data_IF_228363597407
#
_entry.id   IF_228363597407
#
_cell.length_a   1.000
_cell.length_b   1.000
_cell.length_c   1.000
_cell.angle_alpha   90.00
_cell.angle_beta   90.00
_cell.angle_gamma   90.00
#
_symmetry.space_group_name_H-M   'P 1'
#
loop_
_entity.id
_entity.type
_entity.pdbx_description
1 polymer ?
#
# COMPACT_ATOMS: atom_id res chain seq x y z
N UNK A 1 -38.54 85.70 -33.36
CA UNK A 1 -36.97 85.09 -33.56
C UNK A 1 -37.19 83.76 -32.64
N UNK A 2 -36.85 82.50 -33.76
CA UNK A 2 -37.38 81.42 -33.12
C UNK A 2 -36.24 80.60 -32.72
N UNK A 3 -36.98 79.78 -31.27
CA UNK A 3 -36.18 78.45 -31.01
C UNK A 3 -35.40 78.36 -30.62
N UNK A 4 -34.39 78.01 -29.74
CA UNK A 4 -33.50 77.30 -29.43
C UNK A 4 -33.55 75.74 -29.23
N UNK A 5 -33.10 75.04 -30.24
CA UNK A 5 -33.36 73.76 -30.49
C UNK A 5 -32.29 73.31 -29.23
N UNK A 6 -32.70 72.58 -28.08
CA UNK A 6 -32.14 71.65 -27.19
C UNK A 6 -32.83 70.40 -27.84
N UNK A 7 -31.37 69.91 -28.39
CA UNK A 7 -31.14 68.39 -28.82
C UNK A 7 -30.48 68.12 -27.32
N UNK A 8 -31.46 67.47 -26.53
CA UNK A 8 -31.26 66.58 -25.29
C UNK A 8 -30.73 65.60 -25.37
N UNK A 9 -29.56 65.28 -24.60
CA UNK A 9 -28.48 64.33 -25.35
C UNK A 9 -28.76 63.15 -24.78
N UNK A 10 -30.05 62.56 -25.01
CA UNK A 10 -30.40 61.21 -24.37
C UNK A 10 -28.92 60.12 -25.11
N UNK A 11 -27.77 60.26 -25.12
CA UNK A 11 -27.00 59.44 -25.14
C UNK A 11 -26.68 58.57 -23.85
N UNK A 12 -26.75 59.46 -22.66
CA UNK A 12 -26.06 59.12 -21.53
C UNK A 12 -26.95 57.96 -21.08
N UNK A 13 -28.07 57.99 -20.86
CA UNK A 13 -29.15 56.67 -20.20
C UNK A 13 -28.99 55.80 -21.01
N UNK A 14 -28.82 55.15 -22.00
CA UNK A 14 -28.47 54.34 -22.74
C UNK A 14 -27.15 53.56 -22.55
N UNK A 15 -26.17 54.48 -21.97
CA UNK A 15 -25.22 53.61 -21.69
C UNK A 15 -25.25 53.39 -19.68
N UNK A 16 -25.99 54.04 -18.90
CA UNK A 16 -25.71 53.17 -18.19
C UNK A 16 -27.05 52.24 -17.92
N UNK A 17 -27.87 52.23 -18.70
CA UNK A 17 -28.70 50.95 -18.71
C UNK A 17 -27.98 49.35 -19.51
N UNK A 18 -26.98 49.81 -20.25
CA UNK A 18 -25.93 48.77 -20.62
C UNK A 18 -25.20 48.21 -19.33
N UNK A 19 -24.59 49.14 -19.12
CA UNK A 19 -23.70 48.94 -17.95
C UNK A 19 -24.77 47.81 -16.89
N UNK A 20 -25.76 48.65 -16.27
CA UNK A 20 -26.13 47.54 -15.45
C UNK A 20 -26.32 46.08 -15.60
N UNK A 21 -27.15 46.36 -17.58
CA UNK A 21 -27.21 44.95 -17.64
C UNK A 21 -26.40 43.87 -17.58
N UNK A 22 -24.64 44.55 -18.37
CA UNK A 22 -23.81 43.91 -18.16
C UNK A 22 -23.08 43.57 -16.96
N UNK A 23 -23.12 44.22 -15.79
CA UNK A 23 -23.17 44.00 -14.65
C UNK A 23 -23.40 42.84 -14.11
N UNK A 24 -24.45 42.98 -14.26
CA UNK A 24 -25.70 41.30 -13.68
C UNK A 24 -25.54 40.46 -14.48
N UNK A 25 -24.82 40.50 -15.71
CA UNK A 25 -24.71 39.10 -16.66
C UNK A 25 -23.39 38.43 -16.19
N UNK A 26 -22.94 39.72 -15.60
CA UNK A 26 -21.04 39.21 -15.39
C UNK A 26 -20.91 38.70 -13.97
N UNK A 27 -22.18 38.61 -13.20
CA UNK A 27 -22.32 39.12 -11.43
C UNK A 27 -23.02 37.34 -11.78
N UNK A 28 -23.93 36.99 -12.38
CA UNK A 28 -24.67 35.51 -12.66
C UNK A 28 -23.49 34.71 -13.44
N UNK A 29 -22.66 35.38 -14.51
CA UNK A 29 -21.75 33.76 -14.59
C UNK A 29 -21.11 33.91 -13.21
N UNK A 30 -20.50 34.85 -12.65
CA UNK A 30 -19.56 34.66 -11.72
C UNK A 30 -20.14 33.65 -10.26
N UNK A 31 -20.83 34.09 -10.17
CA UNK A 31 -21.84 33.26 -9.19
C UNK A 31 -21.74 31.64 -9.31
N UNK A 32 -22.30 31.16 -11.18
CA UNK A 32 -22.44 29.79 -11.23
C UNK A 32 -21.04 29.55 -11.18
N UNK A 33 -20.00 29.52 -11.85
CA UNK A 33 -18.87 29.61 -11.44
C UNK A 33 -18.51 29.04 -9.89
N UNK A 34 -18.69 30.02 -8.91
CA UNK A 34 -18.27 29.91 -7.79
C UNK A 34 -19.23 28.41 -7.23
N UNK A 35 -20.41 28.52 -7.42
CA UNK A 35 -21.14 27.56 -7.14
C UNK A 35 -20.86 25.94 -7.46
N UNK A 36 -20.42 26.21 -9.22
CA UNK A 36 -19.73 24.76 -9.82
C UNK A 36 -18.66 24.60 -8.77
N UNK A 37 -17.35 25.28 -8.91
CA UNK A 37 -16.26 25.54 -8.37
C UNK A 37 -16.49 25.05 -6.71
N UNK A 38 -17.01 25.39 -6.03
CA UNK A 38 -17.31 25.07 -4.48
C UNK A 38 -18.32 23.54 -4.49
N UNK A 39 -19.09 22.77 -5.69
CA UNK A 39 -19.94 21.98 -5.74
C UNK A 39 -18.58 20.68 -6.02
N UNK A 40 -17.80 21.10 -7.23
CA UNK A 40 -16.56 20.20 -7.46
C UNK A 40 -15.35 19.67 -6.17
N UNK A 41 -15.44 21.20 -5.79
CA UNK A 41 -14.15 20.83 -4.56
C UNK A 41 -14.93 20.09 -3.76
N UNK A 42 -16.08 19.66 -3.01
CA UNK A 42 -16.52 19.34 -2.10
C UNK A 42 -16.64 17.89 -2.38
N UNK A 43 -16.96 17.83 -3.56
CA UNK A 43 -17.05 16.32 -4.47
C UNK A 43 -15.81 15.67 -4.14
N UNK A 44 -14.64 16.17 -5.10
CA UNK A 44 -13.17 15.83 -4.63
C UNK A 44 -12.64 15.34 -3.33
N UNK A 45 -13.07 16.60 -2.23
CA UNK A 45 -12.13 16.12 -1.19
C UNK A 45 -12.92 14.89 -0.83
N UNK A 46 -14.42 14.23 -0.53
CA UNK A 46 -14.73 13.44 -0.38
C UNK A 46 -14.12 12.20 -0.97
N UNK A 47 -14.04 12.15 -2.01
CA UNK A 47 -13.58 11.36 -2.88
C UNK A 47 -12.45 10.91 -2.65
N UNK A 48 -11.14 12.08 -2.19
CA UNK A 48 -10.07 11.54 -1.53
C UNK A 48 -10.08 11.23 -0.53
N UNK A 49 -10.85 11.75 0.29
CA UNK A 49 -11.32 10.93 1.89
C UNK A 49 -12.05 9.40 1.96
N UNK A 50 -12.55 9.15 0.62
CA UNK A 50 -12.99 8.10 1.06
C UNK A 50 -11.57 7.38 0.38
N UNK A 51 -11.03 7.36 -0.54
CA UNK A 51 -9.53 6.92 -0.89
C UNK A 51 -8.95 6.48 -0.23
N UNK A 52 -8.58 7.52 0.78
CA UNK A 52 -7.38 7.61 1.93
C UNK A 52 -8.21 6.46 2.77
N UNK A 53 -9.26 6.25 3.00
CA UNK A 53 -9.93 5.42 3.92
C UNK A 53 -10.12 3.72 3.59
N UNK A 54 -9.93 3.70 2.38
CA UNK A 54 -9.88 2.46 1.81
C UNK A 54 -8.17 1.44 2.17
N UNK A 55 -8.46 0.74 2.79
CA UNK A 55 -6.99 -0.07 3.25
C UNK A 55 -7.34 -1.26 2.68
N UNK A 56 -6.61 -1.99 2.29
CA UNK A 56 -6.35 -3.66 2.19
C UNK A 56 -5.12 -4.06 2.18
N UNK A 57 -5.51 -5.24 3.10
CA UNK A 57 -4.31 -6.19 2.54
C UNK A 57 -4.29 -7.48 1.42
N UNK A 58 -3.37 -7.56 0.67
CA UNK A 58 -3.42 -8.48 -0.58
C UNK A 58 -2.14 -9.47 0.00
N UNK A 59 -2.90 -10.59 0.09
CA UNK A 59 -1.72 -11.77 0.44
C UNK A 59 -2.07 -12.93 -1.25
N UNK A 60 -1.22 -12.91 -1.42
CA UNK A 60 -0.55 -13.73 -2.79
C UNK A 60 0.32 -14.78 -2.53
N UNK A 61 -0.28 -16.58 -3.23
CA UNK A 61 0.38 -17.44 -2.36
C UNK A 61 0.36 -18.50 -3.94
N UNK A 62 1.55 -18.99 -3.67
CA UNK A 62 1.70 -20.28 -4.84
C UNK A 62 1.67 -21.60 -4.15
N UNK A 63 1.22 -22.80 -5.12
CA UNK A 63 1.68 -23.91 -4.40
C UNK A 63 1.74 -25.24 -5.72
N UNK A 64 2.48 -26.17 -5.29
CA UNK A 64 2.51 -26.74 -6.90
C UNK A 64 1.52 -28.26 -6.60
N UNK A 65 0.88 -28.12 -7.42
CA UNK A 65 -0.37 -29.22 -7.92
C UNK A 65 0.48 -30.08 -8.77
N UNK A 66 0.05 -31.68 -9.15
CA UNK A 66 0.47 -32.07 -10.26
C UNK A 66 1.28 -31.83 -11.21
N UNK A 67 2.74 -31.33 -10.76
CA UNK A 67 3.50 -30.07 -11.37
C UNK A 67 2.89 -29.28 -12.29
N UNK A 68 1.99 -28.71 -12.19
CA UNK A 68 1.75 -26.90 -12.31
C UNK A 68 1.67 -26.00 -11.13
N UNK A 69 1.76 -24.97 -11.50
CA UNK A 69 2.35 -23.89 -10.27
C UNK A 69 0.55 -23.37 -9.84
N UNK A 70 -0.36 -23.52 -9.35
CA UNK A 70 -1.30 -22.67 -8.86
C UNK A 70 -1.06 -21.75 -7.58
N UNK A 71 -1.73 -20.17 -8.53
CA UNK A 71 -1.57 -19.11 -7.29
C UNK A 71 -2.96 -18.85 -7.09
N UNK A 72 -2.97 -18.49 -5.39
CA UNK A 72 -4.32 -17.58 -4.99
C UNK A 72 -4.06 -16.33 -4.38
N UNK A 73 -5.21 -15.81 -4.88
CA UNK A 73 -4.67 -14.43 -4.12
C UNK A 73 -6.27 -14.10 -3.23
N UNK A 74 -6.04 -13.59 -1.96
CA UNK A 74 -6.85 -13.18 -1.09
C UNK A 74 -6.90 -12.15 -0.69
N UNK A 75 -7.76 -11.03 -0.36
CA UNK A 75 -7.90 -9.86 -0.15
C UNK A 75 -8.51 -9.47 1.16
N UNK A 76 -8.03 -8.80 2.18
CA UNK A 76 -8.53 -8.57 3.36
C UNK A 76 -8.76 -7.09 3.42
N UNK A 77 -10.35 -6.93 4.05
CA UNK A 77 -10.30 -4.96 4.29
C UNK A 77 -9.89 -4.67 5.37
N UNK A 78 -9.01 -4.31 5.50
CA UNK A 78 -8.43 -3.21 6.81
C UNK A 78 -9.09 -2.27 7.14
N UNK A 79 -9.42 -1.64 5.77
CA UNK A 79 -9.66 -0.20 5.87
C UNK A 79 -11.46 0.18 6.95
N UNK A 80 -11.65 1.46 6.78
CA UNK A 80 -12.76 1.72 7.78
C UNK A 80 -14.15 2.05 6.73
N UNK A 81 -14.05 1.54 5.73
CA UNK A 81 -15.12 1.76 4.29
C UNK A 81 -15.26 0.37 3.77
N UNK A 82 -16.22 -0.09 3.04
CA UNK A 82 -16.60 -1.17 1.99
C UNK A 82 -15.49 -0.79 0.50
N UNK A 83 -14.77 -1.87 0.18
CA UNK A 83 -13.94 -1.52 -0.88
C UNK A 83 -14.85 -2.05 -1.95
N UNK A 84 -14.77 -1.97 -3.51
CA UNK A 84 -15.02 -2.35 -5.04
C UNK A 84 -13.96 -2.79 -5.52
N UNK A 85 -13.90 -4.09 -5.48
CA UNK A 85 -12.46 -4.21 -6.46
C UNK A 85 -12.92 -4.13 -8.17
N UNK A 86 -12.54 -3.68 -9.25
CA UNK A 86 -12.31 -3.58 -10.42
C UNK A 86 -11.85 -4.60 -11.30
N UNK A 87 -10.52 -4.81 -11.18
CA UNK A 87 -9.42 -5.82 -11.80
C UNK A 87 -8.47 -6.03 -10.79
N UNK A 88 -7.65 -7.00 -11.09
CA UNK A 88 -6.29 -7.72 -11.34
C UNK A 88 -5.46 -7.71 -12.15
N UNK A 89 -4.22 -7.41 -11.73
CA UNK A 89 -3.28 -7.48 -12.50
C UNK A 89 -2.05 -8.16 -12.33
N UNK A 90 -1.93 -9.78 -12.96
CA UNK A 90 -0.48 -10.35 -12.28
C UNK A 90 0.89 -9.47 -13.52
N UNK A 91 1.98 -9.53 -12.58
CA UNK A 91 3.06 -8.63 -13.74
C UNK A 91 4.12 -10.01 -13.35
N UNK A 92 4.26 -11.06 -14.41
CA UNK A 92 5.81 -11.83 -14.59
C UNK A 92 7.01 -11.02 -14.62
N UNK A 93 8.11 -11.78 -13.69
CA UNK A 93 9.39 -11.02 -13.91
C UNK A 93 9.28 -9.28 -13.43
N UNK A 94 8.59 -9.17 -12.43
CA UNK A 94 8.39 -7.68 -12.04
C UNK A 94 9.75 -7.01 -11.64
N UNK A 95 10.73 -7.48 -11.14
CA UNK A 95 12.54 -7.19 -11.36
C UNK A 95 13.15 -7.26 -12.44
N UNK A 96 12.62 -7.56 -13.36
CA UNK A 96 13.32 -8.00 -14.81
C UNK A 96 13.07 -7.37 -15.84
N UNK A 97 13.47 -7.53 -16.94
CA UNK A 97 13.24 -7.21 -18.48
C UNK A 97 13.27 -8.28 -19.51
N UNK A 98 12.07 -8.32 -20.39
CA UNK A 98 11.06 -7.49 -20.34
C UNK A 98 10.11 -8.04 -19.17
N UNK A 99 8.80 -7.12 -18.50
CA UNK A 99 7.39 -7.55 -17.90
C UNK A 99 6.77 -8.18 -18.62
N UNK A 100 5.86 -9.31 -18.22
CA UNK A 100 4.55 -9.53 -18.90
C UNK A 100 3.62 -9.25 -17.67
N UNK A 101 2.40 -9.03 -18.55
CA UNK A 101 1.41 -7.84 -17.89
C UNK A 101 0.18 -8.33 -18.41
N UNK A 102 -1.00 -9.58 -17.19
CA UNK A 102 -2.08 -10.24 -17.47
C UNK A 102 -2.85 -9.41 -16.38
N UNK A 103 -3.62 -8.89 -17.29
CA UNK A 103 -5.06 -8.01 -16.72
C UNK A 103 -6.17 -8.61 -16.09
N UNK A 104 -7.24 -9.03 -15.78
CA UNK A 104 -8.74 -9.47 -15.35
C UNK A 104 -9.46 -8.81 -14.82
N UNK A 105 -10.64 -8.70 -15.27
CA UNK A 105 -11.92 -7.27 -14.80
C UNK A 105 -12.55 -8.07 -14.29
N UNK A 106 -13.01 -7.67 -12.94
CA UNK A 106 -14.64 -8.20 -12.26
C UNK A 106 -15.28 -7.87 -12.95
N UNK A 107 -16.39 -8.63 -13.43
CA UNK A 107 -17.93 -8.41 -14.45
C UNK A 107 -18.67 -8.99 -13.04
N UNK A 108 -19.54 -8.94 -11.84
CA UNK A 108 -19.42 -7.41 -11.85
C UNK A 108 -18.53 -7.33 -10.39
N UNK A 109 -17.91 -5.70 -10.60
CA UNK A 109 -17.01 -5.31 -9.13
C UNK A 109 -17.32 -6.37 -7.96
N UNK A 110 -16.41 -6.83 -7.57
CA UNK A 110 -16.73 -7.51 -6.08
C UNK A 110 -16.18 -6.41 -5.09
N UNK A 111 -17.13 -6.95 -4.17
CA UNK A 111 -17.47 -6.17 -3.18
C UNK A 111 -16.80 -6.95 -1.63
N UNK A 112 -15.95 -6.38 -0.68
CA UNK A 112 -15.02 -6.70 -0.08
C UNK A 112 -15.38 -5.78 1.47
N UNK A 113 -16.13 -6.19 2.36
CA UNK A 113 -16.81 -5.90 3.13
C UNK A 113 -15.69 -5.52 4.02
N UNK A 114 -15.85 -4.51 5.22
CA UNK A 114 -14.91 -4.24 6.38
C UNK A 114 -14.94 -5.78 7.16
N UNK A 115 -13.23 -5.71 7.31
CA UNK A 115 -13.01 -6.81 8.37
C UNK A 115 -12.92 -8.34 7.60
N UNK A 116 -13.43 -8.34 6.42
CA UNK A 116 -13.39 -9.24 5.73
C UNK A 116 -12.20 -9.92 4.91
N UNK A 117 -11.94 -11.16 5.20
CA UNK A 117 -10.78 -12.00 4.00
C UNK A 117 -11.72 -12.80 3.40
N UNK A 118 -11.41 -12.60 1.55
CA UNK A 118 -12.26 -13.11 0.72
C UNK A 118 -10.95 -13.42 -0.23
N UNK A 119 -11.29 -15.03 -0.96
CA UNK A 119 -10.36 -15.45 -1.84
C UNK A 119 -11.09 -14.69 -3.27
N UNK A 120 -10.21 -13.89 -4.09
CA UNK A 120 -10.67 -12.93 -5.17
C UNK A 120 -10.33 -13.90 -6.47
N UNK A 121 -9.25 -14.39 -6.52
CA UNK A 121 -9.02 -15.29 -7.70
C UNK A 121 -7.81 -16.32 -7.46
N UNK A 122 -8.03 -17.32 -8.49
CA UNK A 122 -7.17 -18.26 -8.54
C UNK A 122 -6.93 -18.42 -10.15
N UNK A 123 -5.40 -19.04 -10.58
CA UNK A 123 -5.13 -19.12 -11.50
C UNK A 123 -3.81 -19.94 -11.66
N UNK A 124 -3.08 -20.14 -12.41
CA UNK A 124 -1.84 -21.20 -12.98
C UNK A 124 -0.79 -20.12 -13.43
N UNK A 125 0.84 -20.03 -12.69
CA UNK A 125 1.78 -19.39 -13.60
C UNK A 125 2.06 -19.99 -14.30
N UNK A 126 2.79 -19.39 -15.25
CA UNK A 126 3.49 -20.01 -16.68
C UNK A 126 4.87 -20.56 -16.26
N UNK A 127 5.55 -20.13 -15.20
CA UNK A 127 6.85 -20.10 -15.08
C UNK A 127 6.99 -20.82 -13.56
N UNK A 128 8.14 -21.22 -12.99
CA UNK A 128 8.06 -21.69 -11.99
C UNK A 128 8.33 -20.51 -11.00
N UNK A 129 7.85 -19.78 -9.83
CA UNK A 129 7.78 -18.54 -9.33
C UNK A 129 8.62 -18.98 -8.04
N UNK A 130 9.41 -19.89 -8.26
CA UNK A 130 11.11 -19.40 -7.62
C UNK A 130 12.22 -18.69 -8.66
N UNK A 131 12.14 -19.17 -10.05
CA UNK A 131 12.88 -18.32 -11.24
C UNK A 131 12.74 -17.44 -11.91
N UNK A 132 11.22 -17.08 -11.17
CA UNK A 132 10.91 -15.52 -11.82
C UNK A 132 9.55 -14.97 -10.91
N UNK A 133 10.30 -14.13 -10.59
CA UNK A 133 9.25 -13.29 -9.37
C UNK A 133 7.54 -12.54 -9.84
N UNK A 134 7.04 -12.57 -9.23
CA UNK A 134 5.41 -12.39 -9.56
C UNK A 134 5.25 -11.45 -8.71
N UNK A 135 4.45 -10.43 -8.96
CA UNK A 135 3.86 -9.25 -8.40
C UNK A 135 2.44 -9.22 -8.77
N UNK A 136 1.25 -9.33 -8.03
CA UNK A 136 -0.07 -8.80 -8.14
C UNK A 136 -0.22 -7.39 -7.74
N UNK A 137 -1.49 -7.20 -8.62
CA UNK A 137 -1.63 -5.68 -7.87
C UNK A 137 -3.29 -5.79 -8.39
N UNK A 138 -3.93 -5.65 -7.04
CA UNK A 138 -5.62 -5.16 -7.10
C UNK A 138 -6.10 -3.68 -7.29
N UNK A 139 -6.90 -3.39 -8.03
CA UNK A 139 -7.46 -2.01 -8.25
C UNK A 139 -9.17 -1.85 -7.86
N UNK A 140 -8.94 -1.02 -7.06
CA UNK A 140 -10.51 -0.70 -6.50
C UNK A 140 -10.95 0.11 -7.14
N UNK A 141 -12.26 0.49 -7.32
CA UNK A 141 -13.30 1.19 -7.95
C UNK A 141 -13.14 2.91 -7.52
N UNK A 142 -12.32 3.32 -6.48
CA UNK A 142 -12.15 4.56 -6.20
C UNK A 142 -11.04 4.70 -6.86
N UNK A 143 -9.99 3.94 -7.36
CA UNK A 143 -8.51 4.24 -8.15
C UNK A 143 -7.26 3.83 -7.49
N UNK A 144 -7.89 3.20 -6.05
CA UNK A 144 -6.64 2.94 -5.35
C UNK A 144 -6.17 1.50 -6.08
N UNK A 145 -4.57 1.38 -5.51
CA UNK A 145 -3.54 -0.11 -6.00
C UNK A 145 -3.20 -0.63 -5.35
N UNK A 146 -3.74 -1.37 -4.64
CA UNK A 146 -2.85 -2.66 -3.40
C UNK A 146 -2.24 -3.47 -4.33
N UNK A 147 -0.92 -4.33 -3.90
CA UNK A 147 0.22 -5.27 -4.63
C UNK A 147 0.88 -5.74 -3.06
N UNK A 148 0.92 -7.06 -3.76
CA UNK A 148 1.74 -8.21 -3.08
C UNK A 148 2.43 -9.20 -4.14
N UNK A 149 3.44 -9.30 -3.60
CA UNK A 149 4.57 -10.20 -4.35
C UNK A 149 4.20 -11.76 -4.08
N UNK A 150 3.80 -12.79 -4.85
CA UNK A 150 3.57 -14.22 -4.55
C UNK A 150 4.59 -14.86 -3.95
N UNK A 151 4.00 -15.32 -3.03
CA UNK A 151 4.98 -16.21 -2.21
C UNK A 151 4.56 -17.44 -2.30
N UNK A 152 5.48 -18.54 -1.54
CA UNK A 152 5.34 -20.02 -1.40
C UNK A 152 3.69 -20.47 0.00
N UNK A 153 2.98 -20.59 -0.69
CA UNK A 153 2.19 -21.12 0.43
C UNK A 153 2.76 -22.38 1.46
N UNK A 154 2.85 -21.79 2.81
CA UNK A 154 3.13 -22.79 3.25
C UNK A 154 1.86 -23.22 4.38
N UNK A 155 1.79 -24.64 4.11
CA UNK A 155 0.70 -25.31 4.92
C UNK A 155 0.86 -24.46 6.59
N UNK A 156 -0.21 -24.35 7.29
CA UNK A 156 -0.53 -23.91 8.90
C UNK A 156 0.75 -24.71 9.32
N UNK A 157 1.87 -24.29 10.22
CA UNK A 157 2.79 -24.75 10.60
C UNK A 157 4.42 -24.37 9.97
N UNK A 158 4.42 -23.83 9.12
CA UNK A 158 6.01 -23.38 8.67
C UNK A 158 5.57 -21.91 8.36
N UNK A 159 5.93 -20.81 8.91
CA UNK A 159 6.18 -19.73 9.31
C UNK A 159 7.11 -19.19 8.17
N UNK A 160 6.75 -19.25 6.62
CA UNK A 160 8.24 -18.63 5.54
C UNK A 160 7.57 -17.39 4.80
N UNK A 161 8.01 -16.51 4.44
CA UNK A 161 8.83 -15.68 3.59
C UNK A 161 7.77 -14.42 3.45
N UNK A 162 7.76 -13.61 3.75
CA UNK A 162 7.16 -12.17 3.16
C UNK A 162 8.75 -11.63 2.36
N UNK A 163 8.41 -11.60 1.14
CA UNK A 163 9.12 -9.72 0.29
C UNK A 163 8.15 -8.77 0.53
N UNK A 164 8.15 -7.96 1.37
CA UNK A 164 8.18 -6.79 1.02
C UNK A 164 8.86 -5.81 0.72
N UNK A 165 7.92 -5.12 -0.41
CA UNK A 165 8.02 -3.91 -0.67
C UNK A 165 8.01 -2.83 -0.03
N UNK A 166 8.88 -2.41 0.33
CA UNK A 166 9.29 -1.28 1.60
C UNK A 166 8.57 0.22 0.48
N UNK A 167 8.22 1.53 1.03
CA UNK A 167 7.90 2.46 0.28
C UNK A 167 8.82 3.32 0.49
N UNK A 168 10.36 3.14 0.02
CA UNK A 168 11.51 3.38 -0.89
C UNK A 168 11.62 2.77 -2.18
N UNK A 169 12.14 3.29 -3.12
CA UNK A 169 12.46 2.92 -4.09
C UNK A 169 13.69 2.28 -4.34
N UNK A 170 14.53 2.36 -2.87
CA UNK A 170 16.15 2.22 -3.12
C UNK A 170 16.77 1.18 -1.95
N UNK A 171 15.68 0.14 -1.74
CA UNK A 171 15.72 -0.98 -0.89
C UNK A 171 14.74 -1.71 -0.97
N UNK A 172 14.96 -3.61 -1.08
CA UNK A 172 14.46 -4.76 -0.38
C UNK A 172 14.59 -5.69 0.51
N UNK A 173 14.30 -6.30 1.35
CA UNK A 173 14.29 -6.98 2.61
C UNK A 173 13.20 -8.02 2.57
N UNK A 174 13.72 -8.94 2.53
CA UNK A 174 13.41 -10.48 2.53
C UNK A 174 13.34 -11.36 4.09
N UNK A 175 12.56 -12.08 4.76
CA UNK A 175 12.68 -12.34 6.12
C UNK A 175 12.19 -13.94 5.28
N UNK A 176 13.38 -15.19 6.13
CA UNK A 176 13.07 -15.98 6.01
C UNK A 176 13.26 -16.44 7.86
N UNK A 177 12.22 -16.72 8.09
CA UNK A 177 11.80 -17.78 9.68
C UNK A 177 12.27 -19.51 9.42
N UNK A 178 13.19 -20.16 10.44
CA UNK A 178 13.20 -21.56 10.42
C UNK A 178 13.30 -21.66 11.46
N UNK A 179 12.49 -22.76 12.31
CA UNK A 179 12.43 -22.95 13.52
C UNK A 179 11.59 -23.64 13.95
N UNK A 180 11.47 -24.80 15.46
CA UNK A 180 10.23 -25.22 16.18
C UNK A 180 9.33 -24.15 17.39
N UNK A 181 9.22 -24.65 18.19
CA UNK A 181 8.65 -24.11 19.34
C UNK A 181 9.46 -23.10 20.07
N UNK A 182 10.62 -23.95 20.05
CA UNK A 182 11.83 -23.50 21.51
C UNK A 182 13.21 -22.88 20.55
N UNK A 183 13.25 -22.94 19.20
CA UNK A 183 14.31 -22.22 18.48
C UNK A 183 13.96 -21.84 17.01
N UNK A 184 14.09 -20.39 17.14
CA UNK A 184 13.65 -19.66 15.20
C UNK A 184 15.21 -19.47 14.89
N UNK A 185 15.67 -19.85 13.71
CA UNK A 185 16.78 -19.21 12.95
C UNK A 185 15.93 -18.36 12.39
N UNK A 186 16.66 -16.81 11.95
CA UNK A 186 15.99 -16.02 10.99
C UNK A 186 16.95 -15.38 10.50
N UNK A 187 16.70 -15.33 9.20
CA UNK A 187 17.53 -15.01 8.02
C UNK A 187 16.94 -13.87 7.88
N UNK A 188 17.62 -12.89 7.45
CA UNK A 188 17.02 -11.46 7.14
C UNK A 188 18.31 -10.92 5.88
N UNK A 189 17.29 -11.10 4.90
CA UNK A 189 18.15 -10.74 3.65
C UNK A 189 17.82 -9.25 3.60
N UNK A 190 18.52 -8.57 3.31
CA UNK A 190 18.40 -6.60 2.80
C UNK A 190 19.44 -7.15 1.33
N UNK A 191 18.12 -6.28 0.17
CA UNK A 191 18.99 -6.12 -0.70
C UNK A 191 19.42 -4.25 -0.79
N UNK A 192 20.40 -3.47 -0.97
CA UNK A 192 20.81 -1.92 -1.10
C UNK A 192 20.52 -2.15 -2.75
N UNK A 193 19.53 -1.56 -2.86
CA UNK A 193 19.71 -0.69 -4.25
C UNK A 193 19.37 0.74 -4.20
N UNK A 194 20.18 1.10 -3.52
CA UNK A 194 20.49 2.58 -3.17
C UNK A 194 22.11 2.97 -3.55
N UNK A 195 22.75 4.30 -4.27
CA UNK A 195 23.93 4.18 -4.48
C UNK A 195 24.76 4.80 -3.20
N UNK A 196 23.87 4.09 -1.97
CA UNK A 196 25.07 4.43 -0.90
C UNK A 196 24.87 3.45 -0.02
N UNK A 197 26.13 3.06 0.98
CA UNK A 197 26.05 1.93 2.44
C UNK A 197 24.64 2.69 2.90
N UNK A 198 24.21 1.28 3.48
CA UNK A 198 22.94 1.43 4.23
C UNK A 198 23.62 0.42 5.49
N UNK A 199 23.37 1.31 6.88
CA UNK A 199 23.80 0.68 8.11
C UNK A 199 22.60 0.30 9.02
N UNK A 200 22.15 -0.78 9.08
CA UNK A 200 21.24 -1.59 9.94
C UNK A 200 21.92 -1.42 11.81
N UNK A 201 21.21 -0.73 12.33
CA UNK A 201 21.56 -0.49 14.25
C UNK A 201 21.28 -1.62 14.75
N UNK A 202 19.51 -1.84 14.79
CA UNK A 202 19.14 -2.20 15.61
C UNK A 202 17.63 -3.31 15.02
N UNK A 203 18.05 -4.88 15.21
CA UNK A 203 17.09 -5.70 14.69
C UNK A 203 16.43 -5.85 15.97
N UNK A 204 14.79 -5.67 15.47
CA UNK A 204 13.71 -5.60 16.70
C UNK A 204 12.85 -6.62 16.72
N UNK A 205 12.53 -7.77 17.05
CA UNK A 205 12.08 -8.97 16.93
C UNK A 205 10.93 -8.63 18.23
N UNK A 206 9.50 -8.83 18.17
CA UNK A 206 8.94 -8.62 18.97
C UNK A 206 7.78 -8.43 19.02
N UNK A 207 6.37 -8.66 19.43
CA UNK A 207 5.23 -8.31 19.13
C UNK A 207 4.72 -6.66 19.19
N UNK A 208 4.32 -5.93 18.30
CA UNK A 208 3.62 -4.84 18.46
C UNK A 208 2.21 -4.40 19.38
N UNK A 209 2.17 -5.16 20.56
CA UNK A 209 1.07 -4.64 21.54
C UNK A 209 1.60 -2.88 21.70
N UNK A 210 1.48 -2.14 21.11
CA UNK A 210 1.31 -0.62 21.70
C UNK A 210 0.34 -0.50 22.56
N UNK A 211 -0.22 -1.44 23.11
CA UNK A 211 -1.82 -0.51 24.18
C UNK A 211 -0.74 -0.41 25.30
N UNK A 212 -0.52 1.02 25.16
CA UNK A 212 0.04 1.76 26.32
C UNK A 212 -0.25 1.50 28.01
N UNK A 213 -1.34 1.14 28.40
CA UNK A 213 -2.09 0.58 29.35
C UNK A 213 -2.45 -1.04 29.49
N UNK A 214 -1.89 -1.89 29.69
CA UNK A 214 -1.96 -3.28 29.98
C UNK A 214 -0.89 -3.42 30.98
N UNK A 215 -1.24 -2.98 31.81
CA UNK A 215 -0.55 -3.62 33.18
C UNK A 215 -0.47 -4.82 33.35
N UNK A 216 0.56 -5.59 32.59
CA UNK A 216 0.52 -7.54 32.85
C UNK A 216 1.20 -7.48 32.08
N UNK A 217 1.53 -7.09 31.07
CA UNK A 217 2.36 -8.24 29.69
C UNK A 217 3.61 -7.74 29.99
N UNK A 218 4.69 -8.79 29.97
CA UNK A 218 6.11 -8.50 29.91
C UNK A 218 6.65 -7.94 28.54
N UNK A 219 6.69 -6.64 28.92
CA UNK A 219 7.61 -5.53 27.66
C UNK A 219 9.12 -5.87 27.82
N UNK A 220 9.19 -6.92 26.75
CA UNK A 220 10.46 -7.49 26.46
C UNK A 220 11.14 -7.09 24.41
N UNK A 221 10.73 -6.25 23.99
CA UNK A 221 11.15 -6.17 23.12
C UNK A 221 12.91 -6.98 22.83
N UNK A 222 13.27 -8.16 21.85
CA UNK A 222 14.51 -8.21 22.11
C UNK A 222 14.54 -7.23 21.01
N UNK A 223 15.64 -6.01 21.37
CA UNK A 223 16.47 -5.37 20.47
C UNK A 223 17.93 -5.97 20.17
N UNK A 224 18.39 -6.47 19.18
CA UNK A 224 19.97 -6.64 19.03
C UNK A 224 20.03 -5.79 18.35
N UNK A 225 21.54 -5.19 19.24
CA UNK A 225 22.28 -4.48 18.30
C UNK A 225 23.09 -5.18 17.76
N UNK A 226 22.70 -5.03 15.74
CA UNK A 226 24.09 -5.75 14.89
C UNK A 226 24.88 -4.65 14.17
N UNK A 227 24.51 -3.51 14.16
CA UNK A 227 25.76 -2.83 13.32
C UNK A 227 25.96 -2.92 11.89
N UNK A 228 25.69 -3.55 11.31
CA UNK A 228 25.38 -4.34 10.13
C UNK A 228 25.08 -3.18 8.77
N UNK A 229 26.25 -3.27 8.17
CA UNK A 229 26.82 -2.31 7.01
C UNK A 229 26.65 -2.88 5.37
N UNK A 230 25.53 -2.72 5.03
CA UNK A 230 25.65 -2.84 3.09
C UNK A 230 25.50 -2.47 2.32
N UNK A 231 26.68 -2.57 2.02
CA UNK A 231 27.27 -1.80 0.83
C UNK A 231 26.37 -1.01 -0.65
N UNK A 232 26.57 -0.24 -1.50
CA UNK A 232 25.34 0.11 -2.37
C UNK A 232 25.32 -0.70 -3.09
N UNK A 233 24.20 -1.38 -3.74
CA UNK A 233 24.14 -2.20 -5.07
C UNK A 233 24.78 -4.03 -4.39
N UNK A 234 25.00 -4.01 -2.89
CA UNK A 234 24.79 -5.73 -2.63
C UNK A 234 23.50 -5.99 -1.86
N UNK A 235 23.47 -7.04 -1.63
CA UNK A 235 22.95 -8.16 -1.01
C UNK A 235 23.33 -8.53 0.18
N UNK A 236 22.69 -8.24 1.14
CA UNK A 236 24.13 -9.30 2.19
C UNK A 236 22.33 -9.95 3.59
N UNK A 237 22.93 -11.61 4.17
CA UNK A 237 21.87 -12.43 4.40
C UNK A 237 22.51 -12.05 6.07
N UNK A 238 21.67 -11.67 7.56
CA UNK A 238 22.21 -11.48 8.23
C UNK A 238 21.30 -13.09 9.08
N UNK A 239 21.98 -13.80 9.76
CA UNK A 239 21.29 -15.11 10.52
C UNK A 239 21.49 -15.00 11.94
N UNK A 240 20.19 -15.26 12.39
CA UNK A 240 20.13 -14.79 13.77
C UNK A 240 19.38 -16.16 14.66
N UNK A 241 19.73 -16.82 15.74
CA UNK A 241 19.42 -17.44 16.43
C UNK A 241 18.57 -17.28 17.66
N UNK A 242 17.24 -17.40 18.16
CA UNK A 242 16.68 -17.67 19.24
C UNK A 242 16.34 -18.45 19.39
N UNK A 243 16.90 -18.81 20.67
CA UNK A 243 16.52 -20.01 21.53
C UNK A 243 15.67 -19.76 22.97
N UNK A 244 14.90 -18.95 23.01
CA UNK A 244 13.75 -18.64 23.45
C UNK A 244 12.73 -17.67 22.62
N UNK A 245 12.00 -18.18 22.02
CA UNK A 245 10.70 -18.04 21.48
C UNK A 245 9.42 -17.89 22.08
N UNK A 246 9.30 -15.78 21.94
CA UNK A 246 8.22 -16.16 23.35
C UNK A 246 6.93 -17.04 22.63
N UNK A 247 6.06 -17.43 23.87
CA UNK A 247 5.00 -18.70 23.54
C UNK A 247 4.22 -18.08 22.23
N UNK A 248 3.63 -16.77 22.16
CA UNK A 248 3.13 -15.51 21.62
C UNK A 248 3.37 -16.26 19.86
N UNK A 249 4.36 -16.59 19.79
CA UNK A 249 5.26 -17.22 18.35
C UNK A 249 4.78 -18.18 17.98
N UNK A 250 4.06 -18.99 18.88
CA UNK A 250 3.42 -20.50 18.23
C UNK A 250 1.97 -20.77 17.14
N UNK A 251 1.58 -19.29 17.58
CA UNK A 251 0.08 -18.80 16.56
C UNK A 251 0.25 -17.84 15.93
N UNK A 252 1.36 -17.80 15.09
CA UNK A 252 1.56 -16.42 14.13
C UNK A 252 1.56 -16.71 12.94
N UNK A 253 0.50 -16.62 12.21
CA UNK A 253 -0.25 -16.47 11.11
C UNK A 253 0.66 -16.10 9.87
N UNK A 254 1.44 -14.77 10.62
CA UNK A 254 2.32 -13.61 9.68
C UNK A 254 3.20 -13.09 10.60
N UNK A 255 4.23 -12.22 9.64
CA UNK A 255 5.36 -11.83 10.18
C UNK A 255 5.51 -10.36 9.44
N UNK A 256 5.13 -9.08 9.84
CA UNK A 256 5.82 -7.87 9.16
C UNK A 256 6.71 -7.40 9.55
N UNK A 257 7.34 -6.94 8.72
CA UNK A 257 8.59 -6.39 8.39
C UNK A 257 8.82 -5.16 8.20
N UNK A 258 8.99 -4.05 9.15
CA UNK A 258 8.97 -2.83 8.59
C UNK A 258 10.45 -1.97 8.74
N UNK A 259 10.63 -1.69 7.58
CA UNK A 259 11.96 -0.45 7.48
C UNK A 259 12.42 0.65 8.12
N UNK A 260 12.67 1.01 9.14
CA UNK A 260 12.58 2.59 9.90
C UNK A 260 13.55 3.06 9.58
N UNK A 261 13.73 3.74 8.80
CA UNK A 261 14.90 4.93 7.95
C UNK A 261 14.91 6.54 7.95
N UNK A 262 15.97 6.81 8.71
CA UNK A 262 16.16 8.06 9.48
C UNK A 262 17.08 8.36 8.44
N UNK A 263 17.16 9.68 7.72
CA UNK A 263 18.12 10.34 6.39
C UNK A 263 19.37 9.46 6.21
N UNK A 264 19.06 8.48 5.71
CA UNK A 264 19.97 7.78 4.98
C UNK A 264 20.60 6.34 6.06
N UNK A 265 20.36 6.21 7.21
CA UNK A 265 20.47 5.35 8.18
C UNK A 265 18.83 4.46 8.49
N UNK A 266 19.43 2.97 8.08
CA UNK A 266 17.72 1.86 8.05
C UNK A 266 18.52 2.03 9.86
N UNK A 267 17.50 2.41 10.61
CA UNK A 267 17.08 2.38 12.16
C UNK A 267 17.10 1.03 12.47
N UNK A 268 15.71 0.75 12.17
CA UNK A 268 15.26 -0.23 12.73
C UNK A 268 14.65 -1.90 11.40
N UNK A 269 14.71 -2.55 11.72
CA UNK A 269 13.90 -4.26 11.01
C UNK A 269 13.26 -4.46 11.86
N UNK A 270 12.22 -4.19 12.09
CA UNK A 270 11.01 -4.51 12.90
C UNK A 270 10.55 -6.03 12.57
N UNK A 271 10.54 -7.33 13.34
CA UNK A 271 9.78 -8.56 13.00
C UNK A 271 8.29 -8.19 13.88
N UNK A 272 7.47 -8.30 13.15
CA UNK A 272 6.15 -8.16 13.83
C UNK A 272 5.03 -9.57 13.83
N UNK A 273 5.20 -11.15 14.75
CA UNK A 273 4.36 -11.81 15.01
C UNK A 273 3.01 -11.27 14.89
N UNK A 274 2.00 -11.59 14.24
CA UNK A 274 0.74 -11.64 14.45
C UNK A 274 0.13 -13.37 14.56
N UNK A 275 -1.01 -13.32 15.45
CA UNK A 275 -1.98 -14.26 15.28
C UNK A 275 -3.05 -13.45 15.13
N UNK A 276 -4.35 -14.57 14.83
CA UNK A 276 -5.82 -14.23 14.64
C UNK A 276 -6.00 -14.10 16.22
#
# INVERSE_FOLDING_TARGET
>A
MGKLSFLESKSGVGTVVGAIIATTIIMLIISGVFLWSATVTQYMTNLDRERISEDLAVYAYWQEENGSYIYSVDVENTGSIDVKLVSIWLIENYTGHPQKHTMDEFDPPLDIVIGEKENIYNGTLEYNPRDVPYLVKVITGRGNIFSSAITQYAEENVTTIFPLTVDSTESQASLLVKGNKKTAVFNLTIQNNSNTPITVQYLIIGPLYLEENSEGYPGKTLIKEVNWTIEAGEEETFSTELTSIPPQWSDVNYVRLDLISDESTLVAVVVLPFSE
#
